data_IF_586531398910
#
_entry.id   IF_586531398910
#
_cell.length_a   1.000
_cell.length_b   1.000
_cell.length_c   1.000
_cell.angle_alpha   90.00
_cell.angle_beta   90.00
_cell.angle_gamma   90.00
#
_symmetry.space_group_name_H-M   'P 1'
#
loop_
_entity.id
_entity.type
_entity.pdbx_description
1 polymer ?
#
# COMPACT_ATOMS: atom_id res chain seq x y z
N UNK A 1 -7.06 7.39 -5.89
CA UNK A 1 -5.78 7.80 -6.04
C UNK A 1 -5.60 8.40 -7.28
N UNK A 2 -4.64 9.02 -7.39
CA UNK A 2 -4.06 9.43 -8.88
C UNK A 2 -2.93 9.97 -9.20
N UNK A 3 -1.41 9.53 -8.28
CA UNK A 3 -0.04 9.33 -8.72
C UNK A 3 0.60 8.05 -7.43
N UNK A 4 1.52 7.63 -7.77
CA UNK A 4 2.34 6.66 -7.06
C UNK A 4 3.20 7.29 -6.34
N UNK A 5 3.46 8.38 -5.69
CA UNK A 5 4.41 9.25 -4.95
C UNK A 5 4.82 8.46 -3.60
N UNK A 6 3.64 7.96 -3.17
CA UNK A 6 3.46 7.82 -1.48
C UNK A 6 3.16 6.07 -1.59
N UNK A 7 4.36 5.88 -2.91
CA UNK A 7 4.26 4.03 -2.48
C UNK A 7 4.92 3.47 -1.87
N UNK A 8 4.92 2.55 -1.19
CA UNK A 8 5.20 1.70 0.07
C UNK A 8 5.64 0.72 0.04
N UNK A 9 6.28 -0.54 0.63
CA UNK A 9 6.62 -1.60 0.55
C UNK A 9 6.15 -2.07 2.03
N UNK A 10 5.17 -3.33 2.61
CA UNK A 10 4.58 -3.76 3.55
C UNK A 10 5.09 -4.63 3.73
N UNK A 11 5.89 -4.53 5.03
CA UNK A 11 6.64 -5.23 5.54
C UNK A 11 6.13 -6.57 6.83
N UNK A 12 5.44 -5.88 7.19
CA UNK A 12 5.03 -6.01 8.39
C UNK A 12 3.18 -5.68 8.59
N UNK A 13 2.08 -6.79 9.00
CA UNK A 13 0.64 -6.09 9.60
C UNK A 13 -0.09 -5.97 8.29
N UNK A 14 0.21 -6.89 7.00
CA UNK A 14 -0.74 -6.92 6.07
C UNK A 14 -2.13 -7.04 6.45
N UNK A 15 -2.31 -8.06 6.95
CA UNK A 15 -3.46 -8.82 7.45
C UNK A 15 -3.95 -7.71 8.03
N UNK A 16 -3.65 -7.02 9.14
CA UNK A 16 -4.61 -5.67 9.50
C UNK A 16 -5.48 -4.70 8.38
N UNK A 17 -4.54 -5.13 7.55
CA UNK A 17 -5.33 -3.59 6.22
C UNK A 17 -6.37 -4.12 5.85
N UNK A 18 -7.48 -3.28 5.46
CA UNK A 18 -8.18 -3.31 4.39
C UNK A 18 -7.98 -3.48 2.65
N UNK A 19 -8.77 -4.59 1.88
CA UNK A 19 -8.22 -4.44 0.67
C UNK A 19 -8.37 -3.14 0.04
N UNK A 20 -7.46 -3.29 -1.07
CA UNK A 20 -6.96 -1.88 -2.08
C UNK A 20 -7.85 -2.01 -2.47
N UNK A 21 -8.58 -0.35 -2.67
CA UNK A 21 -9.57 -0.36 -3.63
C UNK A 21 -8.88 -0.13 -4.82
N UNK A 22 -10.05 -0.59 -5.95
CA UNK A 22 -9.88 -0.36 -7.91
C UNK A 22 -8.87 0.93 -7.91
N UNK A 23 -8.91 2.19 -7.95
CA UNK A 23 -8.02 3.48 -8.37
C UNK A 23 -6.92 3.06 -7.59
N UNK A 24 -6.08 2.53 -6.32
CA UNK A 24 -5.21 2.12 -5.42
C UNK A 24 -4.63 1.04 -6.71
N UNK A 25 -5.13 0.12 -6.93
CA UNK A 25 -4.61 -1.07 -7.90
C UNK A 25 -4.27 -0.85 -9.18
N UNK A 26 -5.00 -0.17 -9.95
CA UNK A 26 -4.65 0.67 -11.32
C UNK A 26 -3.56 1.33 -11.23
N UNK A 27 -3.16 2.51 -10.18
CA UNK A 27 -1.67 2.71 -10.28
C UNK A 27 -0.79 1.87 -10.03
N UNK A 28 -1.14 0.70 -8.88
CA UNK A 28 -0.16 0.42 -8.69
C UNK A 28 0.80 -0.83 -9.91
N UNK A 29 -0.63 -1.67 -10.45
CA UNK A 29 -0.62 -1.82 -11.86
C UNK A 29 0.43 -1.23 -12.81
N UNK A 30 -0.13 -0.10 -12.82
CA UNK A 30 1.27 0.78 -13.79
C UNK A 30 2.57 0.94 -13.86
N UNK A 31 2.13 0.78 -12.23
CA UNK A 31 4.10 1.07 -11.62
C UNK A 31 4.25 -0.64 -11.96
N UNK A 32 3.77 -1.36 -12.16
CA UNK A 32 4.17 -2.78 -11.84
C UNK A 32 4.77 -3.40 -10.73
N UNK A 33 3.76 -2.62 -9.77
CA UNK A 33 4.24 -2.61 -8.71
C UNK A 33 4.27 -4.62 -7.87
N UNK A 34 4.56 -4.86 -6.79
CA UNK A 34 4.72 -6.02 -6.51
C UNK A 34 3.30 -6.15 -5.41
N UNK A 35 2.78 -7.45 -4.76
CA UNK A 35 1.64 -7.48 -4.35
C UNK A 35 2.03 -6.80 -2.98
N UNK A 36 3.27 -6.90 -2.47
CA UNK A 36 3.53 -6.21 -1.07
C UNK A 36 3.14 -4.67 -1.03
N UNK A 37 3.17 -3.77 -2.04
CA UNK A 37 3.20 -2.66 -2.52
C UNK A 37 1.68 -1.85 -2.38
N UNK A 38 1.80 -0.97 -1.29
CA UNK A 38 0.37 0.08 -1.42
C UNK A 38 0.60 1.05 -1.46
N UNK A 39 -0.72 2.13 -1.82
CA UNK A 39 -0.15 3.69 -1.75
C UNK A 39 -0.43 4.08 0.05
N UNK A 40 0.28 4.54 0.20
CA UNK A 40 0.68 4.81 1.74
C UNK A 40 -0.59 6.00 2.15
N UNK A 41 -1.48 6.78 1.13
CA UNK A 41 -2.56 7.46 1.39
C UNK A 41 -3.70 6.80 1.15
N UNK A 42 -4.03 5.78 0.92
CA UNK A 42 -5.35 4.69 0.26
C UNK A 42 -5.07 3.81 1.63
N UNK A 43 -4.24 3.41 2.45
CA UNK A 43 -3.63 2.78 3.59
C UNK A 43 -5.23 2.77 4.78
N UNK A 44 -5.77 1.78 4.79
CA UNK A 44 -6.56 1.60 6.22
C UNK A 44 -7.09 0.45 6.61
N UNK A 45 -6.88 0.45 7.94
CA UNK A 45 -6.37 -0.42 9.21
C UNK A 45 -8.24 -1.18 9.07
N UNK A 46 -8.23 -2.05 9.67
CA UNK A 46 -9.05 -2.44 10.15
C UNK A 46 -9.15 -2.25 11.73
N UNK A 47 -10.27 -2.37 12.44
CA UNK A 47 -10.43 -2.03 13.60
C UNK A 47 -9.67 -2.92 14.64
N UNK A 48 -8.75 -2.46 15.60
CA UNK A 48 -8.33 -3.00 16.74
C UNK A 48 -7.17 -2.62 16.88
N UNK A 49 -6.09 -3.17 17.88
CA UNK A 49 -5.21 -2.58 18.01
C UNK A 49 -4.10 -3.62 16.69
N UNK A 50 -3.00 -2.84 16.74
CA UNK A 50 -1.80 -3.30 15.93
C UNK A 50 -0.69 -2.65 15.37
N UNK A 51 0.19 -3.02 14.75
CA UNK A 51 1.11 -2.53 14.49
C UNK A 51 1.80 -2.49 12.85
N UNK A 52 1.16 -2.06 11.82
CA UNK A 52 1.81 -1.90 10.25
C UNK A 52 3.13 -1.40 10.38
N UNK A 53 4.26 -2.19 9.55
CA UNK A 53 5.64 -1.48 9.21
C UNK A 53 5.79 -1.50 7.77
N UNK A 54 6.26 -0.48 6.93
CA UNK A 54 6.26 -0.35 5.75
C UNK A 54 7.71 0.52 5.64
N UNK A 55 8.50 0.20 4.51
CA UNK A 55 9.73 1.14 3.86
C UNK A 55 8.91 1.79 2.48
N UNK A 56 9.42 3.15 2.42
CA UNK A 56 9.67 4.22 1.32
C UNK A 56 10.15 3.07 -0.14
N UNK A 57 9.70 3.76 -0.75
CA UNK A 57 10.02 2.47 -2.27
C UNK A 57 10.64 3.42 -3.16
N UNK A 58 12.26 3.42 -3.39
CA UNK A 58 13.39 4.64 -3.53
C UNK A 58 13.30 4.36 -4.98
N UNK A 59 13.56 3.07 -5.76
CA UNK A 59 13.67 2.70 -6.97
C UNK A 59 12.15 2.42 -8.12
N UNK A 60 12.51 3.22 -9.17
CA UNK A 60 11.61 2.79 -10.35
C UNK A 60 12.17 2.58 -11.56
#
# INVERSE_FOLDING_TARGET
ASCGTCCVDVKEGAELLLPAEDEELDILDMLAAPKTHRLACQIQMKPGPGRLRVVPVNEY
#
